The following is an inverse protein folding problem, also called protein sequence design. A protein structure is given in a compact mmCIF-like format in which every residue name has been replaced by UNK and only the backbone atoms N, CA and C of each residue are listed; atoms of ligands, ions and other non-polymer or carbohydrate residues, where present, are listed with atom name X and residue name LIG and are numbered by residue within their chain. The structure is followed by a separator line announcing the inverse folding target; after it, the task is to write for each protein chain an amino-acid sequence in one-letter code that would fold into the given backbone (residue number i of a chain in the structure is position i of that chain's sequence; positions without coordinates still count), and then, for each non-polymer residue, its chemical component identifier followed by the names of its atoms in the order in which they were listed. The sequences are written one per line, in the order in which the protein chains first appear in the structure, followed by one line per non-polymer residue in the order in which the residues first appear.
data_IF_433507206598
#
_entry.id   IF_433507206598
#
_cell.length_a   1.000
_cell.length_b   1.000
_cell.length_c   1.000
_cell.angle_alpha   90.00
_cell.angle_beta   90.00
_cell.angle_gamma   90.00
#
_symmetry.space_group_name_H-M   'P 1'
#
loop_
_entity.id
_entity.type
_entity.pdbx_description
1 polymer ?
#
# COMPACT_ATOMS: atom_id res chain seq x y z
N UNK A 1 -5.28 4.00 11.70
CA UNK A 1 -4.74 4.30 10.52
C UNK A 1 -6.01 4.13 9.31
N UNK A 2 -6.00 4.86 8.86
CA UNK A 2 -7.14 4.55 7.66
C UNK A 2 -6.35 4.85 6.17
N UNK A 3 -7.23 4.79 5.47
CA UNK A 3 -6.53 4.12 4.26
C UNK A 3 -8.05 4.60 3.62
N UNK A 4 -7.03 5.49 2.15
CA UNK A 4 -8.40 5.71 1.03
C UNK A 4 -7.47 5.67 -0.39
N UNK A 5 -8.57 4.95 -1.00
CA UNK A 5 -7.72 4.61 -2.64
C UNK A 5 -7.93 5.93 -3.57
N UNK A 6 -7.34 6.97 -3.86
CA UNK A 6 -7.59 7.76 -4.48
C UNK A 6 -7.76 7.63 -6.36
N UNK A 7 -6.99 6.52 -6.82
CA UNK A 7 -7.06 5.94 -7.89
C UNK A 7 -6.32 4.52 -7.81
N UNK A 8 -6.78 3.85 -9.25
CA UNK A 8 -6.16 2.52 -9.53
C UNK A 8 -4.87 2.40 -9.49
N UNK A 9 -4.16 2.05 -8.80
CA UNK A 9 -2.70 1.74 -8.04
C UNK A 9 -2.41 2.58 -7.05
N UNK A 10 -2.81 3.41 -6.09
CA UNK A 10 -2.34 4.58 -5.42
C UNK A 10 -2.80 4.52 -3.80
N UNK A 11 -2.97 3.86 -2.68
CA UNK A 11 -3.10 4.10 -1.64
C UNK A 11 -2.42 5.72 -0.87
N UNK A 12 -3.31 6.37 -0.26
CA UNK A 12 -2.61 7.28 0.97
C UNK A 12 -2.56 6.71 2.17
N UNK A 13 -1.46 6.97 3.22
CA UNK A 13 -1.49 6.08 4.59
C UNK A 13 -1.23 7.56 5.11
N UNK A 14 -1.85 7.34 6.13
CA UNK A 14 -1.75 8.22 7.00
C UNK A 14 -1.49 8.03 8.30
N UNK A 15 -0.68 8.77 8.79
CA UNK A 15 0.17 8.62 10.21
C UNK A 15 -0.44 9.80 10.71
N UNK A 16 -1.14 9.30 12.25
CA UNK A 16 -2.22 10.47 13.12
C UNK A 16 -0.85 10.20 13.77
N UNK A 17 -0.26 11.53 14.06
CA UNK A 17 0.63 11.71 15.29
C UNK A 17 0.86 12.69 16.34
N UNK A 18 0.98 12.65 17.35
CA UNK A 18 0.72 13.92 18.51
C UNK A 18 2.00 13.87 19.18
N UNK A 19 2.43 15.11 19.13
CA UNK A 19 3.42 15.55 19.96
C UNK A 19 3.12 15.84 21.18
N UNK A 20 3.76 15.35 22.51
CA UNK A 20 3.59 15.37 23.48
C UNK A 20 4.56 16.30 24.48
N UNK A 21 5.65 16.94 23.89
CA UNK A 21 6.68 17.37 24.24
C UNK A 21 6.18 19.10 24.14
N UNK A 22 7.47 19.81 24.09
CA UNK A 22 7.67 21.32 23.38
C UNK A 22 7.39 21.25 21.49
N UNK A 23 7.07 23.06 21.40
CA UNK A 23 6.86 22.60 19.64
C UNK A 23 8.45 22.47 18.87
N UNK A 24 8.56 21.65 18.41
CA UNK A 24 9.61 21.29 17.15
C UNK A 24 9.83 20.41 15.84
N UNK A 25 10.97 20.81 15.24
CA UNK A 25 10.18 20.22 13.87
C UNK A 25 11.02 18.88 13.39
N UNK A 26 10.37 18.44 12.88
CA UNK A 26 10.60 16.78 12.76
C UNK A 26 10.69 16.13 11.30
N UNK A 27 11.47 15.28 11.07
CA UNK A 27 11.17 14.09 10.39
C UNK A 27 10.37 13.23 10.35
N UNK A 28 9.26 13.12 9.72
CA UNK A 28 8.56 11.84 9.72
C UNK A 28 8.60 10.97 8.67
N UNK A 29 9.50 9.75 9.00
CA UNK A 29 9.92 8.45 7.89
C UNK A 29 8.43 7.28 7.68
N UNK A 30 8.41 7.03 6.37
CA UNK A 30 7.19 5.89 6.44
C UNK A 30 7.98 5.08 5.66
N UNK A 31 7.48 3.96 5.97
CA UNK A 31 8.70 2.67 5.33
C UNK A 31 7.16 1.44 5.17
N UNK A 32 6.96 1.51 3.68
CA UNK A 32 6.27 0.12 3.06
C UNK A 32 6.70 -1.59 3.02
N UNK A 33 6.37 -2.32 3.34
CA UNK A 33 6.98 -3.43 3.48
C UNK A 33 6.51 -4.89 2.60
N UNK A 34 7.05 -5.42 1.79
CA UNK A 34 5.86 -6.72 1.68
C UNK A 34 5.78 -7.36 2.84
N UNK A 35 4.25 -7.83 3.35
CA UNK A 35 4.21 -8.23 4.57
C UNK A 35 4.51 -9.29 4.58
N UNK A 36 4.84 -10.07 5.79
CA UNK A 36 5.44 -11.30 6.04
C UNK A 36 4.71 -12.33 7.33
N UNK A 37 4.98 -13.32 7.31
CA UNK A 37 4.22 -14.07 8.24
C UNK A 37 4.94 -14.50 9.63
N UNK A 38 5.63 -13.83 9.34
CA UNK A 38 7.15 -13.85 10.59
C UNK A 38 7.72 -12.22 10.81
N UNK A 39 7.17 -11.95 11.88
CA UNK A 39 7.44 -10.58 11.85
C UNK A 39 8.91 -9.63 11.76
N UNK A 40 9.19 -8.23 11.09
CA UNK A 40 10.03 -8.00 10.13
C UNK A 40 11.10 -8.99 9.31
N UNK A 41 10.21 -9.80 9.00
CA UNK A 41 11.09 -10.19 7.76
C UNK A 41 10.33 -10.12 6.53
N UNK A 42 9.83 -8.85 6.38
CA UNK A 42 9.53 -7.86 5.36
C UNK A 42 10.35 -7.34 4.31
N UNK A 43 10.16 -7.51 2.73
CA UNK A 43 11.19 -6.56 2.42
C UNK A 43 11.10 -5.51 2.15
N UNK A 44 11.42 -4.42 2.27
CA UNK A 44 11.02 -3.27 1.85
C UNK A 44 11.02 -2.71 0.50
N UNK A 45 9.98 -2.23 0.18
CA UNK A 45 9.45 -1.57 -1.11
C UNK A 45 9.37 -0.42 -1.05
N UNK A 46 9.04 0.70 -0.36
CA UNK A 46 9.41 2.34 -0.50
C UNK A 46 9.84 2.65 1.16
N UNK A 47 10.50 4.11 0.95
CA UNK A 47 10.47 4.73 2.12
C UNK A 47 10.26 6.27 1.48
N UNK A 48 9.64 7.02 2.46
CA UNK A 48 9.10 8.04 2.64
C UNK A 48 9.90 9.21 3.35
N UNK A 49 9.98 10.28 3.50
CA UNK A 49 10.20 11.13 4.32
C UNK A 49 9.80 12.45 4.36
N UNK A 50 9.04 13.36 4.94
CA UNK A 50 8.52 14.37 4.91
C UNK A 50 9.15 15.08 6.54
N UNK A 51 9.06 16.89 6.24
CA UNK A 51 9.50 17.19 7.55
C UNK A 51 8.29 18.41 7.86
N UNK A 52 7.77 18.70 8.99
CA UNK A 52 6.83 18.05 10.08
C UNK A 52 7.63 19.18 11.40
N UNK A 53 6.47 20.82 11.00
CA UNK A 53 6.79 21.45 12.50
C UNK A 53 5.11 20.50 13.41
N UNK A 54 5.67 20.07 14.87
CA UNK A 54 4.72 20.03 15.28
C UNK A 54 4.45 21.38 16.36
N UNK A 55 3.27 21.61 16.65
CA UNK A 55 3.39 22.76 17.85
C UNK A 55 3.28 21.69 19.50
N UNK A 56 3.41 22.45 20.39
CA UNK A 56 3.23 22.05 21.97
C UNK A 56 1.82 21.23 22.29
N UNK A 57 1.57 19.94 22.30
CA UNK A 57 0.77 19.52 22.77
C UNK A 57 -0.08 18.78 21.64
N UNK A 58 -0.01 19.23 20.20
CA UNK A 58 -0.89 19.30 19.07
C UNK A 58 -0.47 18.04 18.57
N UNK A 59 -1.75 17.62 17.53
CA UNK A 59 -2.16 16.45 16.72
C UNK A 59 -1.93 16.94 15.27
N UNK A 60 -1.06 16.23 14.69
CA UNK A 60 -0.89 16.23 12.93
C UNK A 60 -1.24 15.01 12.51
N UNK A 61 -1.84 15.03 11.43
CA UNK A 61 -1.94 13.94 10.76
C UNK A 61 -1.10 14.21 9.24
N UNK A 62 0.12 13.33 8.88
CA UNK A 62 1.03 13.38 8.28
C UNK A 62 0.86 12.10 6.86
N UNK A 63 0.25 12.45 6.08
CA UNK A 63 -0.27 11.62 4.55
C UNK A 63 0.77 11.71 3.82
N UNK A 64 1.00 10.37 3.52
CA UNK A 64 1.87 9.36 2.05
C UNK A 64 1.00 9.00 1.20
N UNK A 65 1.47 9.44 -0.15
CA UNK A 65 0.64 8.51 -1.51
C UNK A 65 1.76 8.07 -1.75
N UNK A 66 1.34 6.43 -1.55
CA UNK A 66 2.30 5.67 -1.75
C UNK A 66 1.26 4.85 -3.55
N UNK A 67 2.55 4.34 -4.45
CA UNK A 67 1.96 3.56 -5.68
C UNK A 67 2.27 2.08 -5.50
N UNK A 68 0.83 1.36 -5.33
CA UNK A 68 0.74 0.36 -4.92
C UNK A 68 1.49 -0.38 -5.84
N UNK A 69 2.43 -1.48 -5.26
CA UNK A 69 3.24 -2.60 -6.02
C UNK A 69 2.50 -4.10 -5.82
N UNK A 70 2.49 -4.82 -7.02
CA UNK A 70 2.01 -6.09 -7.48
C UNK A 70 3.45 -6.85 -6.90
N UNK A 71 3.30 -8.22 -5.87
CA UNK A 71 4.51 -8.84 -5.62
C UNK A 71 3.44 -10.19 -5.38
N UNK A 72 4.92 -11.02 -4.70
CA UNK A 72 4.30 -12.38 -4.39
C UNK A 72 3.92 -12.77 -2.64
N UNK A 73 3.25 -11.34 -2.76
CA UNK A 73 2.98 -11.88 -1.12
C UNK A 73 1.74 -10.29 -1.33
N UNK A 74 0.57 -11.15 -0.75
CA UNK A 74 -0.38 -9.89 -0.19
C UNK A 74 -0.35 -9.00 0.55
N UNK A 75 -0.13 -9.08 1.49
CA UNK A 75 -0.11 -8.30 2.49
C UNK A 75 1.34 -7.23 2.29
N UNK A 76 0.59 -6.23 3.33
CA UNK A 76 1.78 -5.11 3.23
C UNK A 76 2.02 -4.72 4.73
N UNK A 77 2.61 -4.50 5.15
CA UNK A 77 3.29 -3.74 6.49
C UNK A 77 3.47 -2.62 6.21
N UNK A 78 3.63 -1.71 7.42
CA UNK A 78 3.92 0.08 7.65
C UNK A 78 4.72 -0.12 8.48
N UNK A 79 6.01 0.95 8.38
CA UNK A 79 6.70 1.08 9.34
C UNK A 79 6.79 2.89 9.55
N UNK A 80 6.41 3.32 10.82
CA UNK A 80 6.67 4.98 10.99
C UNK A 80 7.52 5.62 11.91
N UNK A 81 8.50 6.40 11.44
CA UNK A 81 10.06 6.80 12.25
C UNK A 81 9.53 8.30 12.78
N UNK A 82 9.81 9.00 13.63
CA UNK A 82 10.00 10.32 13.85
C UNK A 82 10.99 10.56 14.33
N UNK A 83 11.91 11.35 13.83
CA UNK A 83 13.16 11.29 13.94
C UNK A 83 12.98 13.26 14.14
N UNK A 84 13.95 13.49 15.22
CA UNK A 84 14.07 15.05 15.68
C UNK A 84 15.80 15.69 16.14
N UNK A 85 16.31 16.00 14.88
CA UNK A 85 17.93 16.28 15.49
C UNK A 85 18.24 15.18 14.42
N UNK A 86 17.96 14.41 13.47
CA UNK A 86 18.17 13.06 12.97
C UNK A 86 18.27 12.02 14.07
N UNK A 87 17.63 12.31 15.35
CA UNK A 87 17.39 10.87 16.53
C UNK A 87 16.08 10.68 15.96
N UNK A 88 16.18 9.46 16.41
CA UNK A 88 14.52 8.05 16.05
C UNK A 88 14.43 8.75 17.68
N UNK A 89 13.13 9.23 18.05
CA UNK A 89 12.70 9.66 19.23
C UNK A 89 11.16 8.81 19.19
N UNK A 90 10.67 8.06 18.17
CA UNK A 90 9.44 7.20 18.47
C UNK A 90 9.44 6.28 16.74
N UNK A 91 8.84 5.30 17.03
CA UNK A 91 9.10 4.39 15.91
C UNK A 91 7.69 2.90 16.50
N UNK A 92 7.23 2.96 14.87
CA UNK A 92 6.13 2.01 15.21
C UNK A 92 6.03 1.27 14.14
N UNK A 93 5.62 -0.07 14.02
CA UNK A 93 5.22 -1.14 12.79
C UNK A 93 3.66 -1.54 12.91
N UNK A 94 3.20 -1.33 11.67
CA UNK A 94 1.88 -1.61 11.79
C UNK A 94 1.79 -3.10 10.24
N UNK A 95 1.35 -4.15 10.89
CA UNK A 95 0.94 -5.58 9.97
C UNK A 95 -0.26 -5.51 9.37
N UNK A 96 0.34 -6.10 8.20
CA UNK A 96 -1.32 -6.58 7.51
C UNK A 96 -2.45 -5.14 6.96
N UNK A 97 -1.48 -4.04 6.99
CA UNK A 97 -1.90 -2.71 6.62
C UNK A 97 -3.35 -2.59 5.67
N UNK A 98 -2.74 -3.39 4.32
CA UNK A 98 -3.48 -3.34 3.21
C UNK A 98 -3.23 -4.45 2.32
N UNK A 99 -3.72 -4.84 1.88
CA UNK A 99 -3.72 -6.01 0.92
C UNK A 99 -3.77 -5.96 -0.85
N UNK A 100 -3.13 -6.39 -1.39
CA UNK A 100 -2.95 -6.20 -2.79
C UNK A 100 -2.85 -7.94 -3.59
N UNK A 101 -3.68 -7.75 -4.52
CA UNK A 101 -3.70 -9.47 -4.91
C UNK A 101 -2.04 -9.86 -5.83
N UNK A 102 -1.40 -10.93 -5.68
CA UNK A 102 -0.33 -11.26 -6.03
C UNK A 102 -0.66 -11.35 -7.42
N UNK A 103 0.99 -11.57 -7.92
CA UNK A 103 1.35 -12.24 -9.71
C UNK A 103 0.82 -12.70 -9.60
N UNK A 104 0.26 -14.02 -9.27
CA UNK A 104 -0.38 -15.74 -9.12
C UNK A 104 -1.61 -15.45 -9.28
N UNK A 105 -1.98 -14.70 -8.12
CA UNK A 105 -3.75 -14.26 -8.08
C UNK A 105 -3.91 -13.55 -9.38
N UNK A 106 -3.35 -12.19 -9.75
CA UNK A 106 -3.93 -11.92 -10.79
C UNK A 106 -3.43 -12.26 -12.31
N UNK A 107 -2.51 -13.66 -12.55
CA UNK A 107 -2.03 -14.33 -13.67
C UNK A 107 -3.37 -15.42 -13.77
N UNK A 108 -3.68 -16.11 -12.33
CA UNK A 108 -4.90 -17.03 -12.92
C UNK A 108 -6.51 -15.85 -12.69
N UNK A 109 -6.49 -14.95 -12.41
CA UNK A 109 -7.75 -13.88 -12.38
C UNK A 109 -7.60 -13.72 -14.10
N UNK A 110 -6.25 -13.42 -15.06
CA UNK A 110 -6.50 -13.28 -16.52
C UNK A 110 -6.94 -14.28 -17.31
N UNK A 111 -6.18 -15.67 -16.88
CA UNK A 111 -6.64 -16.77 -17.57
C UNK A 111 -8.12 -17.12 -17.29
N UNK A 112 -8.44 -17.10 -16.00
CA UNK A 112 -9.73 -17.51 -16.37
C UNK A 112 -10.69 -16.52 -17.18
N UNK A 113 -10.68 -15.39 -17.16
CA UNK A 113 -10.96 -14.26 -17.78
C UNK A 113 -11.05 -15.02 -19.21
N UNK A 114 -10.16 -15.27 -20.05
CA UNK A 114 -9.73 -15.57 -20.91
C UNK A 114 -10.11 -16.94 -21.75
N UNK A 115 -10.27 -17.95 -20.70
CA UNK A 115 -11.08 -19.25 -20.57
C UNK A 115 -12.26 -18.99 -20.96
N UNK A 116 -13.26 -17.96 -20.05
CA UNK A 116 -14.80 -17.78 -20.46
C UNK A 116 -15.25 -16.92 -21.39
N UNK A 117 -14.25 -16.33 -22.04
CA UNK A 117 -14.10 -15.43 -23.62
C UNK A 117 -14.13 -16.29 -24.75
N UNK A 118 -13.15 -17.31 -24.56
CA UNK A 118 -12.43 -17.97 -25.78
C UNK A 118 -14.01 -19.43 -26.14
N UNK A 119 -15.13 -19.85 -25.40
CA UNK A 119 -16.13 -20.75 -25.79
C UNK A 119 -17.23 -19.49 -26.15
N UNK A 120 -17.32 -17.98 -26.05
CA UNK A 120 -17.90 -17.01 -26.36
C UNK A 120 -17.61 -17.20 -27.83
N UNK A 121 -16.13 -16.03 -28.21
CA UNK A 121 -16.08 -16.16 -29.50
C UNK A 121 -16.03 -17.20 -30.17
N UNK A 122 -16.22 -18.60 -30.02
CA UNK A 122 -16.37 -19.71 -30.99
C UNK A 122 -18.09 -19.90 -31.20
N UNK A 123 -18.81 -19.91 -30.17
CA UNK A 123 -20.18 -19.42 -30.44
C UNK A 123 -20.64 -19.04 -30.77
N UNK A 124 -20.35 -17.31 -31.17
CA UNK A 124 -20.17 -16.25 -32.33
C UNK A 124 -19.96 -16.15 -33.77
N UNK A 125 -18.78 -17.10 -33.48
CA UNK A 125 -18.14 -17.90 -34.88
C UNK A 125 -19.36 -18.47 -35.69
N UNK A 126 -19.84 -19.84 -34.76
CA UNK A 126 -20.54 -20.66 -35.10
C UNK A 126 -22.25 -20.51 -35.62
N UNK A 127 -22.12 -19.19 -35.31
CA UNK A 127 -23.77 -18.16 -35.52
C UNK A 127 -23.65 -17.51 -36.41
N UNK A 128 -22.24 -16.75 -37.10
CA UNK A 128 -22.71 -16.78 -37.78
C UNK A 128 -22.33 -17.27 -39.53
N UNK A 129 -21.62 -18.38 -39.44
CA UNK A 129 -21.06 -18.77 -40.54
C UNK A 129 -22.72 -20.15 -40.64
N UNK A 130 -23.46 -19.78 -40.04
CA UNK A 130 -25.00 -20.57 -40.34
C UNK A 130 -25.94 -19.69 -41.39
N UNK A 131 -25.76 -18.40 -41.68
CA UNK A 131 -26.44 -17.40 -42.73
C UNK A 131 -25.84 -17.13 -44.11
N UNK A 132 -26.41 -18.27 -44.46
CA UNK A 132 -26.03 -18.64 -46.47
C UNK A 132 -27.32 -18.91 -47.00
#
# INVERSE_FOLDING_TARGET
MYLYSAAPGTVTIVAPIRNLGPAVDATVKLYVYEGSWLPTHGKLLAEYSQDVHFDEGGRKEVEFTHAVVVTDEARRDVGVEVLVAGEVQASREFDDVYTMPTRQGQAMGMLMQMLMIMPMFMMMGMLMEGVS
#
